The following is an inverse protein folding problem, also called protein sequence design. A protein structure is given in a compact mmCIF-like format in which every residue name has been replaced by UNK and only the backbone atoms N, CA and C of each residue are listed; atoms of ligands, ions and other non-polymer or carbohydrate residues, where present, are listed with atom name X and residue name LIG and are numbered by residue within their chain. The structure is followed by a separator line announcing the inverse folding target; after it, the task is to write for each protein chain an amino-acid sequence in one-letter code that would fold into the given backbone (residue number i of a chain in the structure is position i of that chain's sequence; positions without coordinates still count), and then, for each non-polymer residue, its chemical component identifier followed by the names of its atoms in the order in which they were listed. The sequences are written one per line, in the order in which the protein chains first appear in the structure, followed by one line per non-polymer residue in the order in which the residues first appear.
data_IF_450970638935
#
_entry.id   IF_450970638935
#
_cell.length_a   1.000
_cell.length_b   1.000
_cell.length_c   1.000
_cell.angle_alpha   90.00
_cell.angle_beta   90.00
_cell.angle_gamma   90.00
#
_symmetry.space_group_name_H-M   'P 1'
#
loop_
_entity.id
_entity.type
_entity.pdbx_description
1 polymer ?
#
# COMPACT_ATOMS: atom_id res chain seq x y z
N UNK A 1 11.68 19.43 8.98
CA UNK A 1 11.28 19.89 7.43
C UNK A 1 9.93 19.29 7.23
N UNK A 2 8.99 19.90 7.15
CA UNK A 2 7.43 19.16 6.69
C UNK A 2 7.37 18.64 5.36
N UNK A 3 7.21 17.26 4.82
CA UNK A 3 7.69 17.00 4.07
C UNK A 3 5.95 16.80 3.40
N UNK A 4 5.77 17.68 2.59
CA UNK A 4 4.56 18.17 1.76
C UNK A 4 4.22 16.25 0.96
N UNK A 5 2.88 16.12 1.49
CA UNK A 5 2.82 15.12 1.02
C UNK A 5 2.66 15.44 -0.51
N UNK A 6 2.20 14.37 -1.62
CA UNK A 6 2.27 14.28 -2.94
C UNK A 6 0.97 14.06 -3.43
N UNK A 7 0.36 15.09 -4.08
CA UNK A 7 -0.41 14.60 -4.82
C UNK A 7 -0.48 13.73 -6.28
N UNK A 8 -0.86 12.59 -6.50
CA UNK A 8 -1.06 11.80 -7.57
C UNK A 8 -2.19 11.90 -7.88
N UNK A 9 -2.16 11.89 -9.72
CA UNK A 9 -3.33 12.12 -10.46
C UNK A 9 -3.87 10.58 -10.91
N UNK A 10 -5.24 10.79 -10.40
CA UNK A 10 -6.09 9.24 -10.81
C UNK A 10 -6.91 9.95 -12.10
N UNK A 11 -6.63 10.45 -12.37
CA UNK A 11 -8.14 11.27 -13.53
C UNK A 11 -7.99 9.90 -14.60
N UNK A 12 -7.30 9.58 -15.31
CA UNK A 12 -7.38 8.44 -16.16
C UNK A 12 -7.14 7.03 -15.54
N UNK A 13 -7.24 6.96 -14.31
CA UNK A 13 -6.84 5.14 -13.87
C UNK A 13 -7.72 4.71 -12.63
N UNK A 14 -7.99 3.53 -12.51
CA UNK A 14 -8.67 3.23 -11.44
C UNK A 14 -7.56 3.39 -9.91
N UNK A 15 -8.36 3.80 -8.86
CA UNK A 15 -8.34 4.33 -7.69
C UNK A 15 -7.40 2.81 -6.75
N UNK A 16 -8.03 1.87 -7.31
CA UNK A 16 -7.34 0.77 -6.97
C UNK A 16 -6.54 0.42 -7.35
N UNK A 17 -5.40 0.89 -8.09
CA UNK A 17 -3.86 0.60 -8.59
C UNK A 17 -3.38 0.99 -7.44
N UNK A 18 -4.28 1.52 -6.26
CA UNK A 18 -2.90 2.12 -4.99
C UNK A 18 -3.39 0.91 -4.10
N UNK A 19 -3.85 -0.20 -4.49
CA UNK A 19 -4.37 -1.56 -3.37
C UNK A 19 -2.88 -2.19 -3.22
N UNK A 20 -2.21 -2.57 -4.50
CA UNK A 20 -1.17 -3.50 -4.42
C UNK A 20 -0.26 -2.82 -3.67
N UNK A 21 0.17 -1.33 -3.48
CA UNK A 21 0.85 -0.27 -2.95
C UNK A 21 0.56 -0.29 -1.62
N UNK A 22 -0.39 0.06 -1.46
CA UNK A 22 -0.98 -0.35 0.30
C UNK A 22 -1.00 -1.49 0.70
N UNK A 23 -1.49 -2.78 -0.29
CA UNK A 23 -1.00 -4.10 0.67
C UNK A 23 0.52 -4.57 0.93
N UNK A 24 1.16 -3.75 -0.19
CA UNK A 24 2.77 -4.44 0.25
C UNK A 24 3.23 -3.49 1.62
N UNK A 25 2.82 -2.16 1.74
CA UNK A 25 2.76 -1.59 2.72
C UNK A 25 2.91 -1.87 4.10
N UNK A 26 1.22 -2.82 4.01
CA UNK A 26 0.67 -3.30 5.28
C UNK A 26 1.57 -4.41 5.34
N UNK A 27 1.62 -5.50 4.92
CA UNK A 27 2.23 -6.36 4.89
C UNK A 27 3.73 -6.39 5.32
N UNK A 28 4.57 -5.00 4.70
CA UNK A 28 5.87 -4.91 5.63
C UNK A 28 6.05 -4.71 7.09
N UNK A 29 4.38 -4.02 7.90
CA UNK A 29 4.27 -3.56 9.27
C UNK A 29 4.09 -5.11 9.66
N UNK A 30 3.56 -6.12 9.36
CA UNK A 30 3.29 -7.12 10.12
C UNK A 30 4.46 -7.80 10.78
N UNK A 31 4.30 -8.19 12.20
CA UNK A 31 5.38 -8.95 13.29
C UNK A 31 6.31 -10.41 12.22
N UNK A 32 5.94 -10.71 11.29
CA UNK A 32 6.31 -11.67 10.11
C UNK A 32 6.22 -11.57 9.05
N UNK A 33 6.91 -10.06 8.39
CA UNK A 33 6.35 -10.09 7.27
C UNK A 33 7.43 -10.83 5.88
N UNK A 34 6.07 -11.41 5.12
CA UNK A 34 6.71 -11.92 4.24
C UNK A 34 7.12 -11.01 2.84
N UNK A 35 7.10 -10.07 2.63
CA UNK A 35 8.02 -9.07 2.15
C UNK A 35 8.34 -7.78 2.76
N UNK A 36 9.42 -7.42 2.67
CA UNK A 36 9.77 -6.04 3.39
C UNK A 36 9.85 -4.85 2.82
N UNK A 37 8.74 -4.38 1.86
CA UNK A 37 8.63 -3.35 1.20
C UNK A 37 8.82 -1.95 1.65
N UNK A 38 9.89 -1.51 2.47
CA UNK A 38 10.44 -0.46 2.68
C UNK A 38 9.50 0.70 2.28
N UNK A 39 10.25 1.03 0.75
CA UNK A 39 9.21 1.83 -0.29
C UNK A 39 7.77 2.02 -0.28
N UNK A 40 7.07 0.61 -0.43
CA UNK A 40 6.21 0.95 -0.33
C UNK A 40 5.18 1.48 0.61
N UNK A 41 6.02 1.13 2.15
CA UNK A 41 5.69 1.76 3.44
C UNK A 41 5.87 3.42 3.61
N UNK A 42 7.20 4.15 2.68
CA UNK A 42 7.29 5.38 2.51
C UNK A 42 6.81 5.96 1.51
N UNK A 43 6.29 5.38 0.69
CA UNK A 43 5.53 6.02 -0.26
C UNK A 43 3.91 5.96 0.39
N UNK A 44 3.48 5.11 0.93
CA UNK A 44 1.80 5.07 1.63
C UNK A 44 1.57 6.52 2.39
N UNK A 45 2.76 6.66 3.25
CA UNK A 45 3.30 7.93 4.14
C UNK A 45 3.06 9.43 3.37
N UNK A 46 3.66 9.21 1.95
CA UNK A 46 3.89 10.57 1.52
C UNK A 46 2.79 10.80 0.65
N UNK A 47 2.12 9.57 -0.29
CA UNK A 47 1.01 10.27 -0.96
C UNK A 47 -0.09 10.79 -0.48
N UNK A 48 -0.41 12.09 -1.29
CA UNK A 48 -2.26 12.60 -0.74
C UNK A 48 -3.09 11.72 -1.00
N UNK A 49 -2.89 10.58 -0.32
CA UNK A 49 -4.41 9.76 -0.37
C UNK A 49 -5.20 9.09 0.97
N UNK A 50 -6.46 9.00 1.21
CA UNK A 50 -6.66 8.39 1.93
C UNK A 50 -6.45 6.80 1.98
N UNK A 51 -5.50 6.44 2.39
CA UNK A 51 -5.40 5.04 2.51
C UNK A 51 -6.15 4.11 3.48
N UNK A 52 -6.97 4.65 4.54
CA UNK A 52 -7.66 3.97 5.53
C UNK A 52 -8.90 3.76 4.93
N UNK A 53 -9.29 4.39 4.09
CA UNK A 53 -10.44 3.63 3.35
C UNK A 53 -10.41 2.26 3.17
N UNK A 54 -9.13 1.64 2.58
CA UNK A 54 -8.94 0.06 1.88
C UNK A 54 -9.01 -0.83 3.31
N UNK A 55 -8.38 -0.07 4.59
CA UNK A 55 -8.74 -0.95 5.51
C UNK A 55 -10.16 -1.75 6.43
N UNK A 56 -11.61 -1.50 5.55
CA UNK A 56 -12.50 -2.01 6.04
C UNK A 56 -12.91 -2.87 5.37
N UNK A 57 -12.30 -2.89 3.80
CA UNK A 57 -12.55 -3.50 2.64
C UNK A 57 -11.59 -5.40 2.80
N UNK A 58 -10.90 -4.74 3.30
CA UNK A 58 -9.76 -5.99 3.18
C UNK A 58 -8.99 -6.81 4.11
N UNK A 59 -9.26 -7.88 4.55
CA UNK A 59 -8.66 -9.07 5.65
C UNK A 59 -7.43 -9.16 5.34
N UNK A 60 -6.58 -9.85 6.62
CA UNK A 60 -5.26 -10.33 6.68
C UNK A 60 -5.09 -11.25 5.51
N UNK A 61 -5.94 -12.17 5.00
CA UNK A 61 -5.65 -12.68 4.09
C UNK A 61 -5.26 -12.21 2.37
N UNK A 62 -6.30 -11.31 2.23
CA UNK A 62 -6.12 -10.39 1.26
C UNK A 62 -4.97 -9.91 0.57
N UNK A 63 -4.79 -9.25 1.89
CA UNK A 63 -3.50 -8.40 2.00
C UNK A 63 -1.85 -8.95 1.76
N UNK A 64 -1.87 -10.51 2.49
CA UNK A 64 -1.20 -11.50 2.18
C UNK A 64 -0.77 -11.90 0.74
N UNK A 65 -1.94 -12.00 -0.16
CA UNK A 65 -2.29 -12.45 -1.05
C UNK A 65 -1.80 -11.53 -2.06
N UNK A 66 -1.79 -10.19 -1.91
CA UNK A 66 -1.26 -9.17 -2.68
C UNK A 66 0.09 -8.69 -2.35
N UNK A 67 0.75 -9.20 -1.50
CA UNK A 67 2.13 -9.06 -0.80
C UNK A 67 3.09 -10.32 -1.33
N UNK A 68 2.10 -11.41 -1.84
CA UNK A 68 2.58 -12.61 -2.15
C UNK A 68 2.66 -12.84 -3.82
N UNK A 69 1.97 -11.78 -4.40
CA UNK A 69 2.22 -11.67 -6.05
C UNK A 69 3.32 -10.89 -6.01
N UNK A 70 3.20 -9.70 -5.36
CA UNK A 70 4.31 -8.68 -5.56
C UNK A 70 5.88 -9.50 -4.89
N UNK A 71 6.37 -10.60 -4.62
CA UNK A 71 7.78 -11.48 -4.22
C UNK A 71 7.44 -12.54 -5.37
N UNK A 72 6.77 -13.15 -5.89
CA UNK A 72 6.65 -14.02 -6.76
C UNK A 72 6.83 -13.49 -8.55
N UNK A 73 6.20 -12.32 -8.68
CA UNK A 73 6.03 -11.43 -10.07
C UNK A 73 6.47 -9.93 -10.01
#
# INVERSE_FOLDING_TARGET
MENAKVKVDLSSVHETLLLPLWGRAEAAKMKNPILKDRQAAELVEHIDYDFSKFRPQFRRLEILILALRAREF
#
